data_IF_370844599668
#
_entry.id   IF_370844599668
#
_cell.length_a   1.000
_cell.length_b   1.000
_cell.length_c   1.000
_cell.angle_alpha   90.00
_cell.angle_beta   90.00
_cell.angle_gamma   90.00
#
_symmetry.space_group_name_H-M   'P 1'
#
loop_
_entity.id
_entity.type
_entity.pdbx_description
1 polymer ?
#
# COMPACT_ATOMS: atom_id res chain seq x y z
N UNK A 1 -7.85 7.52 -8.22
CA UNK A 1 -8.22 8.78 -6.96
C UNK A 1 -8.37 7.33 -5.83
N UNK A 2 -9.10 6.02 -5.89
CA UNK A 2 -9.20 5.23 -5.06
C UNK A 2 -8.18 4.52 -4.15
N UNK A 3 -7.13 4.17 -5.66
CA UNK A 3 -5.83 3.94 -4.83
C UNK A 3 -4.68 4.21 -4.08
N UNK A 4 -4.91 5.92 -4.52
CA UNK A 4 -4.03 6.94 -3.40
C UNK A 4 -4.76 6.69 -2.05
N UNK A 5 -6.23 6.85 -1.79
CA UNK A 5 -6.30 6.90 -0.77
C UNK A 5 -5.88 5.86 -0.05
N UNK A 6 -6.00 4.21 -0.54
CA UNK A 6 -5.70 3.15 -0.03
C UNK A 6 -4.40 3.06 0.76
N UNK A 7 -3.26 3.34 -0.31
CA UNK A 7 -1.99 3.79 -0.26
C UNK A 7 -1.88 4.51 0.99
N UNK A 8 -2.63 6.39 1.51
CA UNK A 8 -2.41 6.80 2.45
C UNK A 8 -2.93 6.27 3.70
N UNK A 9 -3.90 5.23 3.46
CA UNK A 9 -4.58 4.56 4.53
C UNK A 9 -3.44 3.48 5.00
N UNK A 10 -2.78 2.82 4.62
CA UNK A 10 -2.18 1.98 5.41
C UNK A 10 -0.69 2.88 5.62
N UNK A 11 -0.52 4.11 4.87
CA UNK A 11 1.23 4.93 5.65
C UNK A 11 0.59 5.17 7.15
N UNK A 12 -1.02 5.82 7.01
CA UNK A 12 -0.98 6.18 8.65
C UNK A 12 -1.81 4.93 9.30
N UNK A 13 -2.09 3.84 9.05
CA UNK A 13 -2.28 2.54 9.82
C UNK A 13 -1.18 2.14 10.59
N UNK A 14 0.19 2.45 9.48
CA UNK A 14 1.91 1.82 9.96
C UNK A 14 2.35 3.08 11.02
N UNK A 15 2.11 4.63 10.43
CA UNK A 15 2.18 5.09 11.56
C UNK A 15 1.71 5.41 12.97
N UNK A 16 0.86 5.29 13.12
CA UNK A 16 0.05 5.05 14.20
C UNK A 16 -0.09 4.06 15.03
N UNK A 17 0.15 2.88 14.47
CA UNK A 17 0.44 1.55 15.25
C UNK A 17 2.09 1.54 15.85
N UNK A 18 2.78 2.39 15.07
CA UNK A 18 3.98 2.72 15.34
C UNK A 18 4.06 4.31 16.61
N UNK A 19 2.87 4.53 17.02
CA UNK A 19 3.30 5.69 18.30
C UNK A 19 2.69 6.77 17.53
N UNK A 20 2.68 7.26 16.24
CA UNK A 20 2.69 8.44 15.62
C UNK A 20 1.13 8.80 14.89
N UNK A 21 0.42 8.94 16.08
CA UNK A 21 -1.19 9.19 15.66
C UNK A 21 -1.08 10.14 14.19
N UNK A 22 -2.05 10.13 13.42
CA UNK A 22 -2.47 11.10 12.47
C UNK A 22 -2.58 12.62 12.55
N UNK A 23 -3.12 12.97 13.35
CA UNK A 23 -3.71 14.53 13.67
C UNK A 23 -2.17 14.64 14.51
N UNK A 24 -1.40 14.47 14.94
CA UNK A 24 0.17 14.80 15.46
C UNK A 24 1.07 14.81 13.79
N UNK A 25 0.58 14.38 12.85
CA UNK A 25 1.75 14.04 11.48
C UNK A 25 1.52 15.26 11.21
N UNK A 26 0.66 16.82 11.47
CA UNK A 26 0.77 17.49 10.14
C UNK A 26 1.35 19.03 11.21
N UNK A 27 2.65 18.82 9.86
CA UNK A 27 3.38 20.10 10.39
C UNK A 27 5.00 19.29 11.06
N UNK A 28 5.47 17.47 11.21
CA UNK A 28 6.21 17.19 11.90
C UNK A 28 7.41 17.15 10.39
N UNK A 29 7.41 17.30 9.82
CA UNK A 29 8.42 17.39 8.86
C UNK A 29 9.46 18.05 8.87
N UNK A 30 9.72 18.72 9.30
CA UNK A 30 10.41 19.65 10.09
C UNK A 30 11.87 19.01 10.71
N UNK A 31 11.51 18.47 12.10
CA UNK A 31 11.62 17.74 12.89
C UNK A 31 12.17 16.20 12.57
N UNK A 32 10.88 15.67 11.89
CA UNK A 32 11.24 14.26 11.39
C UNK A 32 12.74 14.00 9.80
N UNK A 33 12.99 14.77 9.71
CA UNK A 33 13.74 15.43 8.54
C UNK A 33 15.14 16.02 9.18
N UNK A 34 15.37 16.39 10.02
CA UNK A 34 16.47 16.88 10.92
C UNK A 34 16.99 15.99 11.68
N UNK A 35 18.49 14.96 11.08
CA UNK A 35 19.13 14.84 11.64
C UNK A 35 20.02 15.35 12.87
N UNK A 36 19.87 16.30 13.80
CA UNK A 36 20.43 16.79 14.68
C UNK A 36 19.24 16.54 15.94
N UNK A 37 18.26 16.25 15.47
CA UNK A 37 17.33 16.12 16.54
C UNK A 37 17.17 14.80 16.71
N UNK A 38 17.16 13.75 17.96
CA UNK A 38 17.53 12.42 18.09
C UNK A 38 16.37 12.20 18.96
N UNK A 39 15.25 12.90 19.95
CA UNK A 39 14.76 12.99 20.94
C UNK A 39 13.30 13.37 21.02
N UNK A 40 12.98 12.99 18.92
CA UNK A 40 11.19 13.24 18.62
C UNK A 40 10.46 12.79 19.86
N UNK A 41 9.50 13.21 19.96
CA UNK A 41 8.03 12.45 21.06
C UNK A 41 7.14 12.74 19.87
N UNK A 42 6.90 11.00 19.90
CA UNK A 42 5.73 10.65 19.84
C UNK A 42 4.39 10.85 20.34
N UNK A 43 3.32 10.45 19.98
CA UNK A 43 1.66 10.57 20.67
C UNK A 43 1.66 9.79 21.82
N UNK A 44 2.68 8.75 22.51
CA UNK A 44 2.77 8.37 23.51
C UNK A 44 3.50 8.80 24.55
N UNK A 45 4.23 9.67 24.31
CA UNK A 45 5.50 10.27 25.04
C UNK A 45 6.75 9.39 24.96
N UNK A 46 7.38 8.83 23.92
CA UNK A 46 8.46 7.76 23.63
C UNK A 46 9.11 9.30 22.63
N UNK A 47 10.25 8.58 22.89
CA UNK A 47 11.33 9.66 21.95
C UNK A 47 12.14 8.70 21.20
N UNK A 48 12.09 9.35 19.97
CA UNK A 48 12.52 8.74 18.68
C UNK A 48 14.28 9.13 18.16
N UNK A 49 14.75 8.54 17.85
CA UNK A 49 16.31 9.18 17.42
C UNK A 49 15.81 8.82 15.73
N UNK A 50 17.29 9.85 15.50
CA UNK A 50 16.84 10.15 13.40
C UNK A 50 16.57 8.69 13.02
N UNK A 51 17.57 7.64 13.06
CA UNK A 51 17.72 6.24 12.38
C UNK A 51 16.39 5.68 12.77
N UNK A 52 15.82 5.75 13.88
CA UNK A 52 14.38 4.61 14.41
C UNK A 52 13.05 4.87 13.31
N UNK A 53 13.18 6.46 12.85
CA UNK A 53 12.28 7.02 12.36
C UNK A 53 12.32 7.10 11.28
N UNK A 54 13.39 6.69 10.42
CA UNK A 54 13.45 6.56 8.83
C UNK A 54 13.49 5.35 9.23
N UNK A 55 13.75 4.47 9.43
CA UNK A 55 13.44 2.63 9.81
C UNK A 55 11.69 2.91 9.48
N UNK A 56 10.77 3.28 10.17
CA UNK A 56 8.98 3.43 10.33
C UNK A 56 8.80 4.02 8.73
N UNK A 57 9.61 5.61 8.29
CA UNK A 57 9.42 5.80 7.23
C UNK A 57 9.40 5.03 6.03
N UNK A 58 10.51 4.20 5.93
CA UNK A 58 11.42 3.21 4.33
C UNK A 58 9.93 1.91 5.03
N UNK A 59 9.82 1.94 6.19
CA UNK A 59 8.37 0.66 6.01
C UNK A 59 7.45 1.08 5.69
N UNK A 60 6.74 2.42 5.59
CA UNK A 60 5.68 2.90 5.52
C UNK A 60 5.65 3.37 3.83
N UNK A 61 6.77 3.45 3.18
CA UNK A 61 6.95 3.49 1.83
C UNK A 61 6.70 1.98 1.23
N UNK A 62 7.43 1.13 2.14
CA UNK A 62 7.36 -0.12 1.85
C UNK A 62 5.74 -0.78 1.40
N UNK A 63 4.99 -0.54 2.40
CA UNK A 63 3.76 -0.77 2.80
C UNK A 63 2.86 -0.10 1.82
N UNK A 64 3.09 1.38 1.15
CA UNK A 64 2.64 2.26 0.36
C UNK A 64 2.43 1.23 -1.05
N UNK A 65 3.68 0.99 -1.06
CA UNK A 65 4.52 -0.02 -2.56
C UNK A 65 3.40 -0.98 -2.55
N UNK A 66 3.28 -2.07 -1.70
CA UNK A 66 2.36 -3.11 -1.48
C UNK A 66 1.15 -2.68 -1.76
N UNK A 67 0.70 -1.64 -1.20
CA UNK A 67 -0.77 -1.53 -1.33
C UNK A 67 -1.23 -1.07 -2.87
N UNK A 68 -0.26 -0.52 -3.26
CA UNK A 68 -0.48 -0.11 -5.02
C UNK A 68 -0.76 -1.69 -5.60
N UNK A 69 0.54 -2.56 -5.40
CA UNK A 69 0.26 -3.64 -5.93
C UNK A 69 -0.94 -4.60 -6.04
N UNK A 70 -1.82 -4.32 -4.65
CA UNK A 70 -2.99 -5.07 -4.33
C UNK A 70 -4.34 -4.30 -4.92
N UNK A 71 -4.33 -2.79 -4.78
CA UNK A 71 -5.11 -2.21 -5.97
C UNK A 71 -5.24 -2.86 -7.55
N UNK A 72 -3.80 -3.31 -7.89
CA UNK A 72 -3.41 -3.19 -9.50
C UNK A 72 -4.55 -4.76 -9.56
N UNK A 73 -4.16 -5.19 -8.43
CA UNK A 73 -4.95 -6.66 -8.72
C UNK A 73 -6.86 -6.30 -9.08
N UNK A 74 -7.13 -5.40 -8.79
CA UNK A 74 -8.48 -5.30 -9.21
C UNK A 74 -8.77 -4.50 -10.63
N UNK A 75 -7.55 -3.29 -10.65
CA UNK A 75 -7.22 -2.41 -11.75
C UNK A 75 -7.14 -3.31 -13.21
N UNK A 76 -6.36 -4.32 -13.09
CA UNK A 76 -6.26 -5.10 -14.02
C UNK A 76 -7.14 -5.62 -14.74
N UNK A 77 -8.07 -6.72 -13.47
CA UNK A 77 -8.97 -7.41 -13.49
C UNK A 77 -9.88 -6.13 -14.16
N UNK A 78 -10.22 -5.04 -14.02
CA UNK A 78 -11.36 -4.26 -14.39
C UNK A 78 -11.06 -3.70 -16.05
N UNK A 79 -9.77 -3.67 -16.38
CA UNK A 79 -9.53 -2.90 -17.44
C UNK A 79 -9.38 -3.84 -18.53
N UNK A 80 -9.70 -5.18 -18.19
CA UNK A 80 -9.55 -5.98 -18.93
C UNK A 80 -10.85 -6.02 -19.85
N UNK A 81 -12.31 -5.99 -19.50
CA UNK A 81 -13.33 -5.54 -20.22
C UNK A 81 -14.21 -4.38 -20.10
N UNK A 82 -14.31 -3.20 -21.15
CA UNK A 82 -14.58 -2.34 -21.40
C UNK A 82 -15.78 -2.27 -21.32
N UNK A 83 -17.11 -2.91 -21.58
CA UNK A 83 -18.35 -2.97 -21.67
C UNK A 83 -19.04 -4.37 -20.79
N UNK A 84 -18.34 -5.46 -20.62
CA UNK A 84 -18.92 -6.87 -20.56
C UNK A 84 -18.53 -6.74 -19.09
N UNK A 85 -19.24 -7.84 -18.32
CA UNK A 85 -18.72 -7.79 -16.94
C UNK A 85 -17.95 -8.91 -17.35
N UNK A 86 -16.38 -8.81 -15.94
CA UNK A 86 -16.08 -9.90 -15.73
C UNK A 86 -16.52 -11.17 -15.33
N UNK A 87 -17.74 -11.66 -15.25
CA UNK A 87 -18.51 -12.75 -14.74
C UNK A 87 -19.10 -13.19 -16.04
N UNK A 88 -19.35 -12.14 -17.13
CA UNK A 88 -19.42 -13.34 -18.52
C UNK A 88 -18.47 -13.52 -19.49
N UNK A 89 -17.63 -12.34 -19.11
CA UNK A 89 -16.42 -13.11 -19.74
C UNK A 89 -15.00 -14.08 -19.46
N UNK A 90 -15.45 -14.17 -18.34
CA UNK A 90 -14.52 -14.74 -17.48
C UNK A 90 -12.83 -14.57 -17.41
N UNK A 91 -12.04 -15.46 -16.62
CA UNK A 91 -10.81 -15.32 -16.47
C UNK A 91 -9.85 -16.48 -17.19
N UNK A 92 -9.68 -16.06 -18.50
CA UNK A 92 -9.60 -17.48 -19.30
C UNK A 92 -8.18 -16.81 -19.82
N UNK A 93 -7.95 -16.02 -19.61
CA UNK A 93 -6.01 -14.90 -20.01
C UNK A 93 -5.20 -15.51 -18.93
N UNK A 94 -4.31 -16.83 -19.29
CA UNK A 94 -3.59 -17.31 -18.79
C UNK A 94 -2.46 -16.19 -18.52
N UNK A 95 -2.05 -15.54 -19.35
CA UNK A 95 -0.78 -14.38 -19.37
C UNK A 95 -1.19 -13.59 -17.95
N UNK A 96 -2.57 -12.98 -18.35
CA UNK A 96 -2.98 -12.12 -17.49
C UNK A 96 -2.71 -12.93 -15.99
N UNK A 97 -3.68 -13.95 -15.77
CA UNK A 97 -3.37 -14.83 -14.30
C UNK A 97 -1.98 -15.04 -13.94
N UNK A 98 -1.06 -14.88 -14.83
CA UNK A 98 0.55 -15.48 -14.63
C UNK A 98 0.92 -14.52 -14.10
N UNK A 99 0.75 -12.97 -14.70
CA UNK A 99 1.14 -11.54 -14.31
C UNK A 99 0.79 -11.34 -12.73
N UNK A 100 -0.34 -11.68 -12.51
CA UNK A 100 -1.03 -11.71 -11.29
C UNK A 100 -0.05 -12.30 -10.40
N UNK A 101 0.61 -13.21 -10.53
CA UNK A 101 1.03 -14.23 -9.68
C UNK A 101 2.74 -13.30 -9.27
N UNK A 102 3.31 -13.33 -10.74
CA UNK A 102 4.28 -13.00 -10.95
C UNK A 102 4.69 -11.47 -10.54
N UNK A 103 3.38 -9.95 -10.39
CA UNK A 103 4.00 -8.90 -9.73
C UNK A 103 4.03 -8.99 -8.46
N UNK A 104 3.07 -9.99 -7.70
CA UNK A 104 2.65 -10.20 -6.36
C UNK A 104 4.03 -10.89 -5.42
N UNK A 105 4.26 -11.83 -6.55
CA UNK A 105 5.99 -12.44 -5.96
C UNK A 105 7.13 -11.77 -6.30
N UNK A 106 7.36 -10.88 -6.87
CA UNK A 106 8.52 -9.79 -6.97
C UNK A 106 8.13 -8.95 -6.00
N UNK A 107 6.50 -8.35 -5.51
CA UNK A 107 6.52 -7.67 -4.15
C UNK A 107 7.00 -8.14 -3.02
N UNK A 108 6.82 -9.26 -2.90
CA UNK A 108 7.30 -10.17 -1.45
C UNK A 108 8.51 -10.57 -1.42
N UNK A 109 9.19 -10.82 -2.97
CA UNK A 109 10.67 -11.22 -2.77
C UNK A 109 11.35 -9.44 -2.53
N UNK A 110 10.67 -8.02 -2.84
CA UNK A 110 11.18 -7.25 -3.03
C UNK A 110 11.03 -6.48 -1.26
N UNK A 111 10.25 -7.26 -0.56
CA UNK A 111 9.86 -6.51 0.41
C UNK A 111 10.53 -7.28 1.66
N UNK A 112 10.81 -8.90 1.17
CA UNK A 112 10.99 -10.24 2.23
C UNK A 112 12.89 -10.40 2.21
N UNK A 113 13.22 -10.03 0.98
CA UNK A 113 14.40 -10.37 0.72
C UNK A 113 15.76 -9.75 1.28
N UNK A 114 16.47 -10.41 1.94
CA UNK A 114 17.64 -10.16 3.28
C UNK A 114 18.48 -9.00 2.42
N UNK A 115 18.80 -7.73 2.78
CA UNK A 115 19.26 -7.03 1.83
C UNK A 115 19.22 -5.70 0.85
N UNK A 116 17.97 -6.36 0.78
CA UNK A 116 16.63 -5.19 0.30
C UNK A 116 16.66 -3.86 1.40
N UNK A 117 16.57 -3.73 2.38
CA UNK A 117 16.69 -2.80 3.71
C UNK A 117 18.12 -2.02 3.01
N UNK A 118 18.94 -2.35 2.08
CA UNK A 118 20.51 -1.47 2.11
C UNK A 118 20.47 -1.02 0.80
N UNK A 119 19.80 -2.00 -0.17
CA UNK A 119 19.55 -1.14 -1.58
C UNK A 119 18.78 -0.29 -2.13
N UNK A 120 17.74 -0.77 -2.06
CA UNK A 120 16.05 -0.27 -2.47
C UNK A 120 15.34 0.55 -0.77
N UNK A 121 15.95 -0.13 0.47
CA UNK A 121 15.16 0.66 1.44
C UNK A 121 14.00 0.34 1.79
N UNK A 122 14.29 -1.21 1.26
CA UNK A 122 12.36 -1.93 1.65
C UNK A 122 12.69 -2.85 3.34
N UNK A 123 11.65 -2.29 3.89
CA UNK A 123 11.65 -3.16 4.89
C UNK A 123 10.74 -4.42 5.19
N UNK A 124 10.72 -5.32 5.79
CA UNK A 124 9.79 -5.97 5.88
C UNK A 124 8.29 -6.01 6.63
N UNK A 125 7.26 -5.98 5.82
CA UNK A 125 6.36 -5.95 6.07
C UNK A 125 5.31 -6.92 7.24
N UNK A 126 4.83 -6.48 8.18
CA UNK A 126 3.94 -7.46 9.01
C UNK A 126 2.68 -8.35 8.04
N UNK A 127 2.05 -9.37 8.22
CA UNK A 127 1.14 -9.90 7.44
C UNK A 127 -0.18 -8.70 7.70
N UNK A 128 -0.16 -8.39 8.19
CA UNK A 128 -1.83 -6.90 8.63
C UNK A 128 -1.76 -5.88 8.23
N UNK A 129 -0.53 -5.36 7.48
CA UNK A 129 -0.23 -4.38 6.92
C UNK A 129 -0.64 -4.71 4.94
N UNK A 130 -0.17 -5.70 4.78
CA UNK A 130 -0.80 -6.76 3.11
C UNK A 130 -2.75 -6.13 3.20
N UNK A 131 -3.07 -6.70 4.31
CA UNK A 131 -4.83 -6.51 3.90
C UNK A 131 -5.31 -5.19 4.28
N UNK A 132 -4.90 -3.90 4.52
CA UNK A 132 -5.05 -2.61 4.83
C UNK A 132 -5.41 -1.92 3.38
N UNK A 133 -5.00 -2.72 2.36
CA UNK A 133 -5.37 -2.44 0.91
C UNK A 133 -6.91 -3.24 0.60
N UNK A 134 -6.75 -4.06 0.55
CA UNK A 134 -7.76 -5.01 0.23
C UNK A 134 -9.20 -4.43 0.11
N UNK A 135 -9.57 -3.83 0.69
CA UNK A 135 -11.19 -3.14 0.99
C UNK A 135 -11.13 -2.32 0.00
N UNK A 136 -9.72 -1.19 -0.50
CA UNK A 136 -9.88 -0.10 -1.49
C UNK A 136 -9.72 -1.01 -2.73
N UNK A 137 -9.40 -2.31 -3.03
CA UNK A 137 -8.88 -2.96 -4.00
C UNK A 137 -10.29 -3.81 -4.74
N UNK A 138 -10.97 -4.09 -3.47
CA UNK A 138 -12.68 -4.75 -3.33
C UNK A 138 -13.58 -3.48 -4.10
N UNK A 139 -13.49 -2.01 -3.96
CA UNK A 139 -14.31 -1.26 -4.08
C UNK A 139 -14.31 -0.50 -5.43
N UNK A 140 -12.71 -0.39 -5.89
CA UNK A 140 -12.69 -0.19 -6.90
C UNK A 140 -13.01 -1.37 -8.53
N UNK A 141 -12.85 -2.66 -7.88
CA UNK A 141 -13.80 -3.78 -8.34
C UNK A 141 -15.60 -3.59 -8.62
N UNK A 142 -15.99 -3.80 -7.75
CA UNK A 142 -17.21 -3.28 -7.43
C UNK A 142 -17.92 -2.02 -8.08
N UNK A 143 -17.10 -0.98 -7.90
CA UNK A 143 -17.65 0.19 -8.71
C UNK A 143 -17.48 0.36 -10.01
N UNK A 144 -16.31 -0.39 -10.44
CA UNK A 144 -16.03 -0.62 -12.25
C UNK A 144 -17.64 -1.59 -12.78
N UNK A 145 -17.54 -3.07 -12.20
CA UNK A 145 -18.68 -3.72 -12.38
C UNK A 145 -20.23 -3.21 -12.42
N UNK A 146 -20.52 -2.64 -10.96
CA UNK A 146 -21.56 -1.31 -11.25
C UNK A 146 -21.73 -0.37 -12.37
N UNK A 147 -20.77 0.41 -13.10
CA UNK A 147 -20.86 1.24 -14.11
C UNK A 147 -20.49 0.27 -15.49
N UNK A 148 -20.08 -0.56 -15.88
CA UNK A 148 -20.39 -1.89 -16.76
C UNK A 148 -21.86 -2.21 -17.30
N UNK A 149 -22.29 -2.41 -15.80
CA UNK A 149 -24.01 -3.02 -15.52
C UNK A 149 -24.74 -1.63 -15.91
N UNK A 150 -24.44 -0.81 -15.71
CA UNK A 150 -25.34 1.03 -16.18
C UNK A 150 -25.23 0.99 -17.13
N UNK A 151 -23.96 0.69 -17.91
CA UNK A 151 -23.57 0.94 -19.74
C UNK A 151 -24.36 -0.18 -19.96
N UNK A 152 -24.54 -1.10 -20.08
CA UNK A 152 -25.70 -2.06 -20.54
C UNK A 152 -26.83 -2.42 -20.42
N UNK A 153 -27.44 -1.72 -19.16
CA UNK A 153 -28.86 -1.29 -19.21
C UNK A 153 -29.07 0.12 -20.35
#
# INVERSE_FOLDING_TARGET
>A
MIQALGGFFSYFVILAENGFLPSNLVGIRLNWDDRTVNDLEDSYGQQWTYEQRKVVEFTCHTAFFVSIVVVQWADLIICKTRRNSVFQQGMKNKILIFGLFEETALAAFLSYCPGMDVALRMYPLKPSWWFCAFPYSFLIFVYDEIRKLILRR
#
